data_IF_270529319949
#
_entry.id   IF_270529319949
#
_cell.length_a   1.000
_cell.length_b   1.000
_cell.length_c   1.000
_cell.angle_alpha   90.00
_cell.angle_beta   90.00
_cell.angle_gamma   90.00
#
_symmetry.space_group_name_H-M   'P 1'
#
loop_
_entity.id
_entity.type
_entity.pdbx_description
1 polymer ?
#
# COMPACT_ATOMS: atom_id res chain seq x y z
N UNK A 1 14.20 -22.30 22.22
CA UNK A 1 12.73 -22.97 21.31
C UNK A 1 13.21 -21.68 20.63
N UNK A 2 14.33 -21.81 20.47
CA UNK A 2 14.58 -19.86 18.96
C UNK A 2 13.28 -20.45 18.45
N UNK A 3 12.72 -19.52 17.80
CA UNK A 3 11.86 -19.07 16.79
C UNK A 3 12.05 -18.22 15.45
N UNK A 4 12.83 -19.48 14.85
CA UNK A 4 12.97 -19.22 13.70
C UNK A 4 12.26 -18.09 12.99
N UNK A 5 12.28 -16.61 12.70
CA UNK A 5 11.00 -16.23 12.32
C UNK A 5 11.39 -16.16 10.67
N UNK A 6 10.20 -17.30 10.72
CA UNK A 6 9.43 -17.64 8.94
C UNK A 6 9.47 -16.30 8.67
N UNK A 7 10.67 -16.40 7.62
CA UNK A 7 10.81 -16.24 6.15
C UNK A 7 9.43 -15.45 5.43
N UNK A 8 8.92 -14.30 6.15
CA UNK A 8 7.17 -14.43 5.47
C UNK A 8 7.40 -13.91 3.77
N UNK A 9 7.76 -15.08 3.13
CA UNK A 9 7.44 -14.98 1.13
C UNK A 9 6.22 -13.96 1.43
N UNK A 10 6.50 -13.12 0.77
CA UNK A 10 5.38 -11.93 0.14
C UNK A 10 4.42 -12.81 -0.25
N UNK A 11 2.93 -12.48 -0.08
CA UNK A 11 2.04 -13.28 -0.32
C UNK A 11 1.97 -12.69 -2.01
N UNK A 12 1.49 -13.72 -2.87
CA UNK A 12 1.20 -13.72 -4.11
C UNK A 12 0.64 -12.98 -4.72
N UNK A 13 0.41 -11.74 -4.39
CA UNK A 13 -0.57 -10.77 -4.67
C UNK A 13 -1.32 -10.74 -5.83
N UNK A 14 -0.33 -10.55 -6.94
CA UNK A 14 -1.23 -10.64 -8.08
C UNK A 14 -1.74 -12.08 -8.37
N UNK A 15 -1.62 -13.42 -7.86
CA UNK A 15 -2.33 -14.31 -8.30
C UNK A 15 -3.72 -13.97 -7.63
N UNK A 16 -3.84 -14.11 -5.96
CA UNK A 16 -4.78 -13.51 -5.27
C UNK A 16 -5.72 -12.75 -5.39
N UNK A 17 -5.09 -11.64 -6.47
CA UNK A 17 -6.01 -10.35 -6.65
C UNK A 17 -6.77 -10.96 -8.01
N UNK A 18 -5.67 -11.90 -8.77
CA UNK A 18 -6.46 -12.41 -10.30
C UNK A 18 -7.36 -13.62 -9.70
N UNK A 19 -7.50 -13.95 -9.14
CA UNK A 19 -8.50 -15.34 -8.74
C UNK A 19 -9.89 -14.78 -8.34
N UNK A 20 -9.72 -13.79 -7.43
CA UNK A 20 -10.42 -12.74 -6.85
C UNK A 20 -11.26 -12.36 -8.08
N UNK A 21 -11.02 -11.47 -8.68
CA UNK A 21 -11.22 -10.86 -9.91
C UNK A 21 -11.63 -11.82 -10.91
N UNK A 22 -11.77 -12.93 -11.42
CA UNK A 22 -12.07 -14.12 -12.15
C UNK A 22 -12.98 -14.67 -11.06
N UNK A 23 -13.40 -15.04 -9.90
CA UNK A 23 -14.20 -15.33 -9.53
C UNK A 23 -15.27 -14.73 -9.02
N UNK A 24 -15.22 -13.28 -8.42
CA UNK A 24 -16.22 -12.84 -7.91
C UNK A 24 -16.23 -11.11 -8.68
N UNK A 25 -15.54 -10.98 -9.28
CA UNK A 25 -15.80 -9.66 -10.22
C UNK A 25 -15.11 -9.65 -11.78
N UNK A 26 -15.28 -10.23 -12.32
CA UNK A 26 -14.95 -10.21 -13.41
C UNK A 26 -15.32 -9.45 -15.03
N UNK A 27 -16.06 -8.50 -14.08
CA UNK A 27 -16.39 -6.69 -14.60
C UNK A 27 -15.39 -6.03 -14.11
N UNK A 28 -14.33 -6.23 -13.63
CA UNK A 28 -13.15 -5.37 -12.89
C UNK A 28 -12.07 -5.70 -13.51
N UNK A 29 -11.65 -6.68 -14.09
CA UNK A 29 -10.55 -7.00 -14.70
C UNK A 29 -9.91 -6.04 -15.37
N UNK A 30 -10.30 -5.54 -16.63
CA UNK A 30 -9.74 -4.47 -16.87
C UNK A 30 -9.39 -3.23 -16.28
N UNK A 31 -10.04 -2.43 -15.46
CA UNK A 31 -9.77 -1.38 -14.30
C UNK A 31 -7.92 -1.77 -13.40
N UNK A 32 -8.28 -3.31 -13.14
CA UNK A 32 -6.97 -3.39 -12.50
C UNK A 32 -6.09 -3.93 -13.27
N UNK A 33 -6.39 -4.31 -14.59
CA UNK A 33 -4.95 -5.01 -15.20
C UNK A 33 -3.67 -4.19 -15.59
N UNK A 34 -4.15 -2.78 -15.27
CA UNK A 34 -2.84 -1.41 -15.21
C UNK A 34 -2.13 -1.58 -13.80
N UNK A 35 -2.51 -2.44 -13.03
CA UNK A 35 -1.72 -2.47 -11.44
C UNK A 35 -1.17 -3.82 -11.70
N UNK A 36 -2.27 -5.01 -12.14
CA UNK A 36 -1.37 -6.18 -12.15
C UNK A 36 -0.58 -6.66 -13.29
N UNK A 37 -0.15 -5.84 -13.97
CA UNK A 37 0.96 -6.11 -15.03
C UNK A 37 2.40 -5.07 -14.53
N UNK A 38 2.43 -4.68 -13.09
CA UNK A 38 3.59 -4.14 -12.91
C UNK A 38 4.54 -5.44 -12.47
N UNK A 39 5.95 -5.62 -12.65
CA UNK A 39 6.80 -6.91 -12.17
C UNK A 39 6.68 -7.00 -10.85
N UNK A 40 6.21 -6.12 -9.91
CA UNK A 40 6.26 -6.08 -8.36
C UNK A 40 5.24 -5.08 -7.82
N UNK A 41 4.11 -5.57 -7.06
CA UNK A 41 2.95 -4.70 -6.56
C UNK A 41 3.18 -3.92 -5.11
N UNK A 42 3.44 -2.81 -5.30
CA UNK A 42 4.40 -2.65 -4.12
C UNK A 42 2.78 -2.33 -3.19
N UNK A 43 2.72 -2.01 -1.67
CA UNK A 43 1.92 -1.88 -0.61
C UNK A 43 0.50 -1.02 -0.85
N UNK A 44 0.96 0.42 -1.83
CA UNK A 44 0.05 1.52 -2.36
C UNK A 44 -0.47 0.42 -3.84
N UNK A 45 0.23 -0.08 -4.62
CA UNK A 45 -0.80 -1.02 -5.45
C UNK A 45 -1.89 -1.76 -5.01
N UNK A 46 -1.35 -2.25 -4.21
CA UNK A 46 -2.38 -3.69 -3.32
C UNK A 46 -3.35 -2.83 -2.84
N UNK A 47 -3.22 -1.30 -1.79
CA UNK A 47 -4.75 -0.65 -1.42
C UNK A 47 -5.04 -0.17 -2.39
N UNK A 48 -5.10 0.34 -3.72
CA UNK A 48 -5.11 0.58 -4.61
C UNK A 48 -6.21 -0.59 -5.58
N UNK A 49 -5.56 -1.85 -5.57
CA UNK A 49 -6.33 -2.92 -5.93
C UNK A 49 -7.36 -2.78 -5.10
N UNK A 50 -7.53 -3.10 -3.97
CA UNK A 50 -8.36 -3.12 -2.55
C UNK A 50 -9.67 -2.28 -2.94
N UNK A 51 -9.07 -0.82 -3.55
CA UNK A 51 -9.89 0.21 -3.52
C UNK A 51 -11.15 -0.24 -4.38
N UNK A 52 -10.41 -0.80 -5.99
CA UNK A 52 -10.82 -0.57 -6.91
C UNK A 52 -12.08 -1.65 -7.03
N UNK A 53 -11.54 -2.84 -6.47
CA UNK A 53 -12.32 -4.38 -6.28
C UNK A 53 -13.28 -4.20 -5.06
N UNK A 54 -13.30 -3.69 -3.96
CA UNK A 54 -14.20 -4.13 -2.98
C UNK A 54 -14.56 -2.63 -2.59
N UNK A 55 -14.49 -1.20 -3.04
CA UNK A 55 -14.69 -0.17 -2.86
C UNK A 55 -14.20 0.55 -1.78
N UNK A 56 -14.68 1.80 -1.50
CA UNK A 56 -14.57 2.32 -0.07
C UNK A 56 -15.05 2.03 0.99
N UNK A 57 -16.03 1.58 1.06
CA UNK A 57 -17.34 1.39 2.38
C UNK A 57 -16.27 0.08 3.30
N UNK A 58 -15.61 -1.04 2.80
CA UNK A 58 -14.71 -1.68 3.87
C UNK A 58 -13.56 -1.60 4.11
N UNK A 59 -13.30 -0.05 3.98
CA UNK A 59 -11.95 0.61 4.65
C UNK A 59 -12.11 1.42 5.40
N UNK A 60 -12.53 0.72 6.75
CA UNK A 60 -12.85 1.71 7.72
C UNK A 60 -11.26 2.01 8.37
N UNK A 61 -11.57 2.97 9.59
CA UNK A 61 -10.28 3.57 10.04
C UNK A 61 -9.19 2.87 10.68
N UNK A 62 -9.91 1.03 11.12
CA UNK A 62 -9.23 0.04 11.76
C UNK A 62 -8.31 -0.73 10.97
N UNK A 63 -8.92 -0.78 9.72
CA UNK A 63 -8.26 -1.16 8.04
C UNK A 63 -7.06 -0.51 7.42
N UNK A 64 -6.95 0.76 7.80
CA UNK A 64 -5.94 1.24 7.76
C UNK A 64 -4.43 1.34 8.52
N UNK A 65 -4.94 1.17 9.85
CA UNK A 65 -4.10 0.48 11.21
C UNK A 65 -3.77 -0.58 10.57
N UNK A 66 -4.05 -1.68 9.97
CA UNK A 66 -3.34 -2.47 9.83
C UNK A 66 -2.44 -2.64 8.68
N UNK A 67 -2.06 -1.91 7.95
CA UNK A 67 -1.24 -1.68 6.86
C UNK A 67 -0.38 -1.68 7.43
N UNK A 68 0.66 -3.18 6.67
CA UNK A 68 2.01 -3.48 6.62
C UNK A 68 2.98 -2.46 5.78
N UNK A 69 3.87 -1.13 6.00
CA UNK A 69 4.42 -0.96 4.85
C UNK A 69 5.90 -1.29 5.39
N UNK A 70 6.29 -1.88 4.20
CA UNK A 70 7.83 -2.33 4.02
C UNK A 70 8.88 -1.07 3.65
N UNK A 71 9.93 -1.17 3.70
CA UNK A 71 10.78 -0.02 3.99
C UNK A 71 11.11 1.03 2.83
N UNK A 72 11.08 -0.01 1.60
CA UNK A 72 11.06 0.59 0.10
C UNK A 72 9.51 1.07 -0.05
N UNK A 73 8.77 0.88 0.42
CA UNK A 73 7.18 1.74 0.03
C UNK A 73 7.23 2.79 0.94
N UNK A 74 8.00 2.66 2.40
CA UNK A 74 7.61 4.03 2.88
C UNK A 74 8.86 5.00 2.00
N UNK A 75 10.43 4.42 1.95
CA UNK A 75 10.94 5.39 1.28
C UNK A 75 10.34 6.10 0.05
N UNK A 76 9.77 5.45 -1.26
CA UNK A 76 8.60 5.74 -2.04
C UNK A 76 7.95 6.95 -1.76
N UNK A 77 7.13 6.68 -0.57
CA UNK A 77 6.05 7.51 -0.46
C UNK A 77 6.89 8.94 0.50
N UNK A 78 8.10 8.79 0.98
CA UNK A 78 8.56 10.11 1.75
C UNK A 78 9.31 11.14 0.33
N UNK A 79 9.49 10.16 -0.36
CA UNK A 79 10.23 10.89 -1.87
C UNK A 79 9.44 11.27 -3.04
N UNK A 80 8.37 10.99 -2.89
CA UNK A 80 6.73 11.21 -3.70
C UNK A 80 6.84 12.86 -2.87
N UNK A 81 7.14 12.58 -1.39
CA UNK A 81 6.90 14.39 -0.95
C UNK A 81 7.61 15.05 -1.15
N UNK A 82 9.03 14.65 -1.30
CA UNK A 82 9.76 15.98 -1.91
C UNK A 82 9.78 16.27 -3.39
N UNK A 83 9.36 15.16 -3.64
CA UNK A 83 9.09 15.21 -5.66
C UNK A 83 7.82 16.21 -5.92
N UNK A 84 7.11 16.11 -5.08
CA UNK A 84 5.66 17.34 -5.25
C UNK A 84 5.68 18.59 -3.76
N UNK A 85 6.63 18.41 -3.50
CA UNK A 85 6.80 20.09 -2.51
C UNK A 85 5.37 19.43 -1.65
N UNK A 86 5.31 18.37 -1.09
CA UNK A 86 4.13 18.26 -0.57
C UNK A 86 3.64 18.40 1.40
N UNK A 87 3.14 18.82 1.78
CA UNK A 87 3.19 18.97 3.41
C UNK A 87 2.73 17.69 4.10
N UNK A 88 2.73 17.16 5.37
CA UNK A 88 2.44 16.25 6.21
C UNK A 88 0.95 15.72 5.23
N UNK A 89 -0.12 16.76 5.77
CA UNK A 89 -1.45 16.80 5.93
C UNK A 89 -1.62 16.46 4.22
N UNK A 90 -1.10 17.38 3.01
CA UNK A 90 -1.63 17.00 1.55
C UNK A 90 -1.17 14.94 1.49
N UNK A 91 0.22 14.76 2.17
CA UNK A 91 0.85 13.83 2.11
C UNK A 91 -0.12 12.82 2.78
N UNK A 92 -0.93 12.69 3.77
CA UNK A 92 -1.72 11.98 4.37
C UNK A 92 -3.05 11.84 3.80
N UNK A 93 -3.49 13.03 2.99
CA UNK A 93 -4.65 12.71 2.12
C UNK A 93 -4.56 12.06 1.29
N UNK A 94 -3.75 11.87 0.57
CA UNK A 94 -3.25 11.48 -0.58
C UNK A 94 -3.14 10.42 -0.97
N UNK A 95 -2.10 9.45 0.27
CA UNK A 95 -2.10 8.45 0.66
C UNK A 95 -2.96 7.50 2.05
N UNK A 96 -4.01 8.42 2.21
CA UNK A 96 -4.84 8.16 3.31
C UNK A 96 -4.02 7.22 4.35
N UNK A 97 -3.00 7.94 4.87
CA UNK A 97 -2.35 7.46 6.22
C UNK A 97 -2.59 8.75 7.12
N UNK A 98 -1.97 8.19 8.14
CA UNK A 98 -2.46 9.35 9.72
C UNK A 98 -0.82 10.09 9.57
N UNK A 99 -1.43 11.52 9.77
CA UNK A 99 -0.36 12.47 9.66
C UNK A 99 1.01 12.42 10.76
N UNK A 100 0.86 11.58 11.62
CA UNK A 100 1.50 11.03 12.93
C UNK A 100 2.41 10.03 12.36
N UNK A 101 1.53 8.76 11.60
CA UNK A 101 2.22 7.99 10.90
C UNK A 101 3.75 8.40 10.06
N UNK A 102 3.41 9.73 8.74
CA UNK A 102 3.95 10.28 8.02
C UNK A 102 5.45 10.91 9.17
N UNK A 103 5.13 11.42 10.32
CA UNK A 103 6.25 12.08 10.71
C UNK A 103 6.77 11.11 11.90
N UNK A 104 6.13 9.95 12.42
CA UNK A 104 7.09 8.93 13.04
C UNK A 104 8.06 8.21 11.51
N UNK A 105 7.58 7.84 10.32
CA UNK A 105 8.51 7.60 9.14
C UNK A 105 9.46 8.38 9.09
N UNK A 106 9.43 9.43 8.80
CA UNK A 106 10.58 10.87 8.84
C UNK A 106 11.57 10.71 9.53
N UNK A 107 10.89 10.89 10.68
CA UNK A 107 12.03 10.84 11.74
C UNK A 107 12.93 9.13 12.08
N UNK A 108 12.40 8.11 11.68
CA UNK A 108 12.50 6.31 11.58
C UNK A 108 13.98 6.37 10.68
N UNK A 109 13.68 7.35 9.05
CA UNK A 109 14.40 7.43 7.99
C UNK A 109 15.34 7.94 8.12
N UNK A 110 15.32 9.21 8.92
CA UNK A 110 16.58 10.03 8.48
C UNK A 110 16.49 10.84 7.03
N UNK A 111 15.44 11.37 7.07
CA UNK A 111 15.70 12.28 5.51
C UNK A 111 15.76 13.43 6.22
N UNK A 112 16.88 13.79 6.53
CA UNK A 112 16.92 15.30 6.57
C UNK A 112 16.70 16.02 5.37
N UNK A 113 16.25 17.34 5.88
CA UNK A 113 15.44 18.56 5.13
C UNK A 113 16.67 18.97 4.47
#
# INVERSE_FOLDING_TARGET
>A
MDREKQKMRQPYYKKIYSDILTKKFPGKINECQSILSKEELSVLDIIQLNERIFGCHEISADNQRLRSYDNQSISKILEYQKKYDLNNTQLSIHFKLSRNTIARWKSKFKIDE
#
